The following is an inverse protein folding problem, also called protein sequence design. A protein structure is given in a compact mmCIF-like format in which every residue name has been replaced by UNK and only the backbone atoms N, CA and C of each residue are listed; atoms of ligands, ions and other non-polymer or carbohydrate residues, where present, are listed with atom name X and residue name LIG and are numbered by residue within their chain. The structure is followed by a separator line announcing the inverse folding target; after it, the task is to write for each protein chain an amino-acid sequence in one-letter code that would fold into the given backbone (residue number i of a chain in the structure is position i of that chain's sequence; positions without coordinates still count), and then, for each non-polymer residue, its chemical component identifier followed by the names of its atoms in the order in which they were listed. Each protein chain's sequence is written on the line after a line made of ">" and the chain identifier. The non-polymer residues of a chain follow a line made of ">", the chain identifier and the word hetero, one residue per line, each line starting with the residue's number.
data_IF_881497141859
#
_entry.id   IF_881497141859
#
_cell.length_a   1.000
_cell.length_b   1.000
_cell.length_c   1.000
_cell.angle_alpha   90.00
_cell.angle_beta   90.00
_cell.angle_gamma   90.00
#
_symmetry.space_group_name_H-M   'P 1'
#
loop_
_entity.id
_entity.type
_entity.pdbx_description
1 polymer ?
#
# COMPACT_ATOMS: atom_id res chain seq x y z
N UNK A 1 9.36 -9.81 12.51
CA UNK A 1 8.71 -9.63 11.42
C UNK A 1 9.59 -9.94 10.20
N UNK A 2 8.84 -11.26 9.83
CA UNK A 2 10.20 -11.94 8.42
C UNK A 2 9.70 -11.12 6.91
N UNK A 3 10.54 -10.20 6.96
CA UNK A 3 10.74 -9.34 5.57
C UNK A 3 11.10 -10.32 4.53
N UNK A 4 10.44 -10.17 3.30
CA UNK A 4 10.95 -10.68 2.20
C UNK A 4 9.48 -11.48 1.03
N UNK A 5 9.79 -11.48 0.23
CA UNK A 5 8.80 -11.65 -1.14
C UNK A 5 7.33 -12.10 -0.80
N UNK A 6 6.64 -11.59 -1.29
CA UNK A 6 5.51 -12.03 -1.15
C UNK A 6 5.10 -13.45 -1.08
N UNK A 7 4.64 -14.33 -0.56
CA UNK A 7 4.25 -15.44 -0.20
C UNK A 7 3.87 -16.27 -1.44
N UNK A 8 4.59 -17.50 -2.00
CA UNK A 8 4.42 -17.98 -2.93
C UNK A 8 2.62 -18.62 -3.38
N UNK A 9 2.03 -18.54 -2.71
CA UNK A 9 0.65 -18.85 -2.34
C UNK A 9 -0.21 -17.84 -2.44
N UNK A 10 0.65 -16.57 -2.18
CA UNK A 10 -0.65 -15.40 -2.08
C UNK A 10 -0.22 -14.71 -3.21
N UNK A 11 1.41 -14.67 -4.27
CA UNK A 11 1.82 -13.89 -4.98
C UNK A 11 0.87 -13.78 -6.33
N UNK A 12 0.72 -15.19 -7.01
CA UNK A 12 -0.75 -15.28 -8.24
C UNK A 12 -1.87 -14.04 -8.28
N UNK A 13 -2.54 -14.22 -6.57
CA UNK A 13 -3.70 -13.74 -6.39
C UNK A 13 -3.76 -12.21 -6.02
N UNK A 14 -2.27 -11.57 -5.16
CA UNK A 14 -1.97 -10.28 -5.20
C UNK A 14 -1.40 -9.48 -6.37
N UNK A 15 -0.80 -10.36 -7.49
CA UNK A 15 -0.81 -9.26 -8.89
C UNK A 15 -2.00 -9.38 -9.42
N UNK A 16 -2.77 -10.40 -10.02
CA UNK A 16 -4.01 -10.25 -9.88
C UNK A 16 -4.79 -9.30 -9.31
N UNK A 17 -5.52 -8.81 -8.21
CA UNK A 17 -5.53 -7.68 -7.60
C UNK A 17 -5.27 -6.51 -7.89
N UNK A 18 -3.63 -6.43 -7.68
CA UNK A 18 -2.56 -5.01 -8.31
C UNK A 18 -3.24 -4.68 -9.71
N UNK A 19 -3.35 -5.76 -10.77
CA UNK A 19 -3.67 -5.43 -12.29
C UNK A 19 -4.76 -5.02 -12.00
N UNK A 20 -6.03 -5.29 -11.28
CA UNK A 20 -7.70 -4.70 -11.20
C UNK A 20 -7.45 -3.45 -11.22
N UNK A 21 -6.34 -3.45 -9.81
CA UNK A 21 -6.28 -1.71 -9.13
C UNK A 21 -6.19 -0.87 -10.20
N UNK A 22 -5.00 -0.73 -10.91
CA UNK A 22 -4.15 -0.56 -12.04
C UNK A 22 -5.63 0.02 -13.32
N UNK A 23 -6.06 -1.32 -13.44
CA UNK A 23 -7.14 -0.65 -14.65
C UNK A 23 -8.15 0.32 -14.25
N UNK A 24 -8.82 0.10 -12.73
CA UNK A 24 -9.61 0.80 -12.35
C UNK A 24 -9.37 2.36 -11.87
N UNK A 25 -7.75 2.46 -11.93
CA UNK A 25 -8.01 3.50 -11.35
C UNK A 25 -6.63 4.38 -12.05
N UNK A 26 -6.20 3.87 -12.98
CA UNK A 26 -5.50 4.31 -14.06
C UNK A 26 -6.06 3.54 -15.67
N UNK A 27 -7.28 3.67 -16.08
CA UNK A 27 -7.79 3.67 -17.16
C UNK A 27 -6.82 4.67 -18.15
N UNK A 28 -6.22 3.43 -18.87
CA UNK A 28 -5.51 3.82 -20.39
C UNK A 28 -3.77 3.97 -20.00
N UNK A 29 -3.03 4.93 -20.63
CA UNK A 29 -1.21 4.70 -20.89
C UNK A 29 -0.93 5.27 -19.66
N UNK A 30 -1.61 6.69 -18.55
CA UNK A 30 -0.87 7.44 -18.00
C UNK A 30 -1.12 6.99 -16.81
N UNK A 31 -0.47 6.55 -15.73
CA UNK A 31 -0.65 6.38 -14.24
C UNK A 31 -0.88 7.50 -13.69
N UNK A 32 -2.08 8.04 -13.08
CA UNK A 32 -2.65 8.78 -12.05
C UNK A 32 -2.68 8.75 -10.67
N UNK A 33 -3.03 7.60 -10.19
CA UNK A 33 -3.07 6.88 -9.15
C UNK A 33 -2.19 6.14 -8.80
N UNK A 34 -1.42 6.00 -7.02
CA UNK A 34 -0.71 5.36 -6.62
C UNK A 34 -1.33 4.65 -5.20
N UNK A 35 -1.05 3.53 -5.59
CA UNK A 35 -1.83 2.63 -4.27
C UNK A 35 -0.99 1.62 -3.76
N UNK A 36 -1.23 1.11 -2.73
CA UNK A 36 -0.61 0.05 -1.80
C UNK A 36 -1.66 -1.00 -1.22
N UNK A 37 -1.69 -2.23 -1.65
CA UNK A 37 -2.62 -3.47 -0.63
C UNK A 37 -1.73 -3.74 0.16
N UNK A 38 -2.19 -3.43 1.15
CA UNK A 38 -1.83 -5.01 2.37
C UNK A 38 -2.49 -5.62 2.65
N UNK A 39 -1.65 -7.40 3.18
CA UNK A 39 -2.96 -8.50 3.52
C UNK A 39 -1.72 -9.11 4.68
N UNK A 40 -2.57 -9.29 5.79
CA UNK A 40 -1.99 -10.47 6.40
C UNK A 40 -3.14 -11.60 7.06
N UNK A 41 -2.60 -12.61 7.59
CA UNK A 41 -3.82 -13.59 8.12
C UNK A 41 -4.61 -12.32 9.60
N UNK A 42 -5.84 -12.69 9.12
CA UNK A 42 -6.74 -12.37 10.36
C UNK A 42 -6.40 -12.87 11.56
N UNK A 43 -6.15 -11.83 12.95
CA UNK A 43 -5.61 -12.06 14.22
C UNK A 43 -3.99 -11.95 14.33
N UNK A 44 -3.17 -11.84 12.92
CA UNK A 44 -1.66 -12.20 13.10
C UNK A 44 -1.11 -11.11 12.78
N UNK A 45 -1.40 -9.74 12.99
CA UNK A 45 -1.15 -8.42 12.24
C UNK A 45 0.58 -8.29 13.18
N UNK A 46 0.33 -8.37 14.30
CA UNK A 46 1.46 -7.82 15.56
C UNK A 46 2.82 -9.11 15.18
N UNK A 47 4.23 -9.00 15.01
CA UNK A 47 5.12 -9.80 14.84
C UNK A 47 4.82 -10.49 13.39
N UNK A 48 3.15 -10.98 13.34
CA UNK A 48 3.36 -11.90 12.27
C UNK A 48 3.94 -10.94 10.50
N UNK A 49 3.31 -11.98 9.61
CA UNK A 49 3.70 -12.11 8.06
C UNK A 49 2.77 -10.88 7.82
N UNK A 50 3.06 -9.92 7.27
CA UNK A 50 2.50 -8.51 6.76
C UNK A 50 3.20 -8.27 4.91
N UNK A 51 2.30 -9.27 4.03
CA UNK A 51 2.34 -9.13 2.63
C UNK A 51 1.69 -7.91 2.21
N UNK A 52 3.10 -7.04 0.97
CA UNK A 52 2.21 -5.83 0.56
C UNK A 52 2.91 -5.75 -1.57
N UNK A 53 1.86 -4.85 -1.90
CA UNK A 53 1.95 -5.05 -3.13
C UNK A 53 1.64 -3.36 -3.75
N UNK A 54 2.14 -2.83 -4.81
CA UNK A 54 1.69 -1.56 -5.12
C UNK A 54 2.21 -1.01 -6.76
N UNK A 55 1.98 -0.36 -7.11
CA UNK A 55 1.81 -0.13 -8.52
C UNK A 55 3.13 1.22 -8.39
N UNK A 56 3.40 1.94 -7.78
CA UNK A 56 4.17 3.28 -7.54
C UNK A 56 6.10 2.67 -7.03
N UNK A 57 6.59 3.11 -7.21
CA UNK A 57 8.37 3.21 -6.68
C UNK A 57 7.99 3.00 -4.79
N UNK A 58 9.31 2.03 -4.59
CA UNK A 58 9.40 1.84 -3.34
C UNK A 58 9.27 3.10 -2.10
N UNK A 59 10.23 4.06 -2.52
CA UNK A 59 10.72 5.28 -1.94
C UNK A 59 8.98 6.08 -1.26
N UNK A 60 8.01 6.52 -2.83
CA UNK A 60 7.09 7.16 -2.86
C UNK A 60 5.67 6.00 -1.91
N UNK A 61 5.74 4.88 -1.88
CA UNK A 61 5.13 4.11 -1.01
C UNK A 61 5.14 4.42 0.30
N UNK A 62 6.37 4.68 0.93
CA UNK A 62 6.76 4.57 1.75
C UNK A 62 6.40 5.96 2.64
N UNK A 63 6.36 6.88 1.58
CA UNK A 63 6.27 8.38 2.17
C UNK A 63 4.61 8.04 2.61
N UNK A 64 3.95 7.50 1.15
CA UNK A 64 2.30 7.51 1.69
C UNK A 64 1.60 6.78 3.19
N UNK A 65 2.67 5.63 3.45
CA UNK A 65 2.55 4.46 4.44
C UNK A 65 2.93 5.45 5.97
N UNK A 66 4.04 6.58 5.83
CA UNK A 66 4.65 7.37 6.58
C UNK A 66 3.26 8.44 7.29
N UNK A 67 3.68 9.14 5.81
CA UNK A 67 1.89 10.72 5.90
C UNK A 67 0.59 9.58 6.17
N UNK A 68 0.09 7.97 5.75
CA UNK A 68 -0.96 8.21 6.39
C UNK A 68 -1.10 7.31 7.81
N UNK A 69 0.22 6.68 8.10
CA UNK A 69 0.43 6.87 9.75
C UNK A 69 -0.22 7.13 10.77
N UNK A 70 0.83 8.91 10.03
CA UNK A 70 1.46 9.98 11.11
C UNK A 70 -0.27 10.66 11.09
N UNK A 71 -1.26 10.39 10.46
CA UNK A 71 -2.94 10.88 10.04
C UNK A 71 -3.17 9.68 10.85
N UNK A 72 -3.21 8.60 10.84
CA UNK A 72 -4.09 8.04 12.07
C UNK A 72 -3.52 7.92 13.55
N UNK A 73 -2.35 8.17 13.46
CA UNK A 73 -1.74 8.67 14.87
C UNK A 73 -2.62 9.99 15.64
N UNK A 74 -2.78 10.77 14.74
CA UNK A 74 -2.99 12.24 15.16
C UNK A 74 -1.89 13.10 15.30
N UNK A 75 -0.63 12.35 14.51
CA UNK A 75 0.92 13.54 14.39
C UNK A 75 0.49 14.63 13.73
N UNK A 76 -0.50 14.42 13.05
CA UNK A 76 -0.61 15.22 11.77
C UNK A 76 -1.36 16.94 12.47
N UNK A 77 -0.61 17.48 12.57
CA UNK A 77 -0.70 19.10 12.96
C UNK A 77 -1.29 19.42 11.03
N UNK A 78 -2.30 19.69 10.79
CA UNK A 78 -3.09 20.63 9.74
C UNK A 78 -2.58 22.09 9.76
N UNK A 79 -0.80 22.06 8.57
CA UNK A 79 -0.54 23.12 8.16
C UNK A 79 -2.07 23.39 7.25
N UNK A 80 -2.92 24.54 7.51
CA UNK A 80 -3.94 24.89 6.83
C UNK A 80 -3.57 25.33 5.42
N UNK A 81 -3.90 25.06 4.25
CA UNK A 81 -4.02 25.17 3.26
C UNK A 81 -4.67 26.85 3.31
N UNK A 82 -3.97 27.64 2.77
CA UNK A 82 -4.32 29.24 2.65
C UNK A 82 -5.38 29.23 1.30
N UNK A 83 -6.60 29.15 1.51
CA UNK A 83 -7.47 29.48 0.79
C UNK A 83 -7.35 30.38 -0.21
#
# INVERSE_FOLDING_TARGET
>A
MTHGPIQADQRELMNAIARSLDDVFNPGETRRIAFVVLTAKFGDYEGGRVNYISNGERADIICMMKETIARFEGRYIDQGGKA
#
